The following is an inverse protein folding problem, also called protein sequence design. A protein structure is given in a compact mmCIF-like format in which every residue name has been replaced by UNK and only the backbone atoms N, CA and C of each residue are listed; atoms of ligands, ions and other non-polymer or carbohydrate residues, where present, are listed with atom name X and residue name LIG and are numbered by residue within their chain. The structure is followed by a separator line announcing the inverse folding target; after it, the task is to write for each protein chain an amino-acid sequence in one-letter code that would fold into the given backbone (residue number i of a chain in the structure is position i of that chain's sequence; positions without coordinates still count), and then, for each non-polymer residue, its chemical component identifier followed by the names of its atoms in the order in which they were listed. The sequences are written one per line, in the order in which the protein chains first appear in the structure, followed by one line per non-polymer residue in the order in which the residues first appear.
data_IF_803596931175
#
_entry.id   IF_803596931175
#
_cell.length_a   1.000
_cell.length_b   1.000
_cell.length_c   1.000
_cell.angle_alpha   90.00
_cell.angle_beta   90.00
_cell.angle_gamma   90.00
#
_symmetry.space_group_name_H-M   'P 1'
#
loop_
_entity.id
_entity.type
_entity.pdbx_description
1 polymer ?
#
# COMPACT_ATOMS: atom_id res chain seq x y z
N UNK A 1 4.25 -3.86 1.59
CA UNK A 1 2.64 -3.01 1.49
C UNK A 1 2.39 -3.19 -0.11
N UNK A 2 1.12 -3.39 -0.30
CA UNK A 2 1.03 -2.90 -2.51
C UNK A 2 0.27 -1.66 -2.24
N UNK A 3 0.84 -0.96 -2.81
CA UNK A 3 -0.16 0.24 -3.67
C UNK A 3 -0.35 0.73 -4.80
N UNK A 4 -0.71 1.78 -5.42
CA UNK A 4 -0.81 2.07 -6.27
C UNK A 4 0.43 2.75 -7.13
N UNK A 5 1.10 2.56 -8.37
CA UNK A 5 2.17 2.76 -8.76
C UNK A 5 1.99 4.19 -9.68
N UNK A 6 1.74 5.75 -9.51
CA UNK A 6 1.16 6.09 -10.19
C UNK A 6 2.00 6.18 -11.87
N UNK A 7 3.17 5.58 -12.18
CA UNK A 7 3.79 5.46 -13.30
C UNK A 7 3.17 4.26 -14.37
N UNK A 8 2.28 3.24 -13.48
CA UNK A 8 2.07 2.16 -13.53
C UNK A 8 0.49 2.52 -13.97
N UNK A 9 -0.18 3.56 -13.47
CA UNK A 9 -1.35 4.03 -13.92
C UNK A 9 -1.63 4.87 -15.10
N UNK A 10 -0.39 5.50 -15.26
CA UNK A 10 -0.28 5.97 -16.69
C UNK A 10 1.10 6.16 -17.28
N UNK A 11 1.33 4.79 -17.92
CA UNK A 11 2.70 4.50 -18.32
C UNK A 11 3.04 5.34 -19.37
N UNK A 12 2.12 5.93 -20.29
CA UNK A 12 2.33 6.61 -21.72
C UNK A 12 2.12 8.37 -21.81
N UNK A 13 2.73 8.81 -20.85
CA UNK A 13 1.87 10.19 -20.78
C UNK A 13 1.72 11.41 -21.76
N UNK A 14 2.13 10.63 -23.03
CA UNK A 14 2.31 11.16 -24.59
C UNK A 14 0.86 11.51 -25.09
N UNK A 15 0.03 10.27 -24.23
CA UNK A 15 -1.18 10.26 -24.61
C UNK A 15 -2.07 10.96 -23.86
N UNK A 16 -3.64 11.34 -24.42
CA UNK A 16 -4.66 12.01 -23.70
C UNK A 16 -5.47 11.29 -22.96
N UNK A 17 -6.12 11.91 -21.45
CA UNK A 17 -6.64 10.73 -20.95
C UNK A 17 -8.10 10.35 -21.62
N UNK A 18 -9.13 11.02 -23.01
CA UNK A 18 -9.90 10.48 -23.52
C UNK A 18 -9.20 9.44 -24.60
N UNK A 19 -7.99 9.50 -24.78
CA UNK A 19 -7.81 8.28 -25.93
C UNK A 19 -6.61 7.19 -25.05
N UNK A 20 -7.15 7.21 -23.60
CA UNK A 20 -6.53 6.01 -22.75
C UNK A 20 -5.79 6.41 -22.11
N UNK A 21 -4.83 7.54 -21.43
CA UNK A 21 -3.80 7.75 -20.59
C UNK A 21 -3.91 6.26 -19.26
N UNK A 22 -4.77 7.00 -18.95
CA UNK A 22 -5.13 6.09 -17.50
C UNK A 22 -5.48 5.07 -17.72
N UNK A 23 -4.84 3.76 -17.25
CA UNK A 23 -4.71 2.51 -17.75
C UNK A 23 -6.19 1.89 -16.66
N UNK A 24 -6.27 2.23 -15.54
CA UNK A 24 -6.90 2.15 -14.46
C UNK A 24 -8.88 1.94 -14.68
N UNK A 25 -8.73 3.19 -15.44
CA UNK A 25 -10.34 3.52 -15.91
C UNK A 25 -10.66 2.82 -17.27
N UNK A 26 -10.00 2.41 -18.48
CA UNK A 26 -10.06 1.43 -19.18
C UNK A 26 -10.49 0.23 -18.89
N UNK A 27 -9.66 -0.71 -18.11
CA UNK A 27 -9.29 -1.73 -17.48
C UNK A 27 -9.97 -2.14 -16.15
N UNK A 28 -10.63 -1.89 -15.37
CA UNK A 28 -10.88 -2.22 -13.83
C UNK A 28 -12.11 -1.30 -13.64
N UNK A 29 -12.36 -0.30 -14.21
CA UNK A 29 -13.69 0.83 -14.66
C UNK A 29 -14.29 1.06 -16.01
N UNK A 30 -15.72 1.64 -15.91
CA UNK A 30 -15.90 2.33 -16.92
C UNK A 30 -15.00 2.79 -17.36
N UNK A 31 -15.09 3.79 -18.69
CA UNK A 31 -14.59 3.79 -19.76
C UNK A 31 -15.72 5.65 -19.63
N UNK A 32 -16.66 5.69 -19.04
CA UNK A 32 -17.06 6.77 -18.69
C UNK A 32 -16.28 7.74 -17.34
N UNK A 33 -15.50 7.14 -17.30
CA UNK A 33 -14.72 7.94 -15.40
C UNK A 33 -13.83 9.08 -16.14
N UNK A 34 -13.72 9.13 -17.41
CA UNK A 34 -12.75 10.16 -18.24
C UNK A 34 -13.55 11.23 -18.57
N UNK A 35 -14.93 10.81 -18.77
CA UNK A 35 -15.80 12.30 -19.06
C UNK A 35 -16.24 12.87 -17.74
N UNK A 36 -16.39 11.96 -16.40
CA UNK A 36 -16.60 12.46 -15.31
C UNK A 36 -15.19 13.15 -14.39
N UNK A 37 -14.24 12.66 -14.84
CA UNK A 37 -12.96 13.36 -14.62
C UNK A 37 -13.08 14.79 -15.60
N UNK A 38 -13.41 14.96 -16.74
CA UNK A 38 -13.53 16.52 -17.21
C UNK A 38 -14.43 17.17 -16.71
N UNK A 39 -15.37 16.50 -16.16
CA UNK A 39 -16.30 17.38 -14.81
C UNK A 39 -15.84 17.55 -13.36
N UNK A 40 -14.18 16.57 -13.40
CA UNK A 40 -13.64 17.88 -11.94
C UNK A 40 -12.96 18.80 -12.45
N UNK A 41 -12.98 19.11 -13.53
CA UNK A 41 -11.96 20.13 -14.26
C UNK A 41 -10.74 20.05 -15.15
N UNK A 42 -10.86 18.43 -15.15
CA UNK A 42 -9.44 18.50 -15.89
C UNK A 42 -9.36 18.10 -17.36
N UNK A 43 -8.37 18.54 -17.99
CA UNK A 43 -8.82 19.01 -19.73
C UNK A 43 -8.13 16.67 -20.15
N UNK A 44 -9.07 16.56 -20.31
CA UNK A 44 -8.90 14.96 -21.11
C UNK A 44 -8.74 15.05 -22.23
N UNK A 45 -8.26 16.03 -22.89
CA UNK A 45 -8.48 15.92 -24.58
C UNK A 45 -6.70 16.58 -25.09
N UNK A 46 -5.69 16.93 -24.25
CA UNK A 46 -4.39 17.02 -24.44
C UNK A 46 -3.57 16.04 -23.88
N UNK A 47 -2.55 15.62 -24.39
CA UNK A 47 -1.59 14.85 -23.68
C UNK A 47 -1.49 14.70 -22.36
N UNK A 48 -1.13 14.24 -21.23
CA UNK A 48 -1.36 13.67 -19.94
C UNK A 48 0.07 14.14 -19.86
N UNK A 49 1.40 14.76 -19.96
CA UNK A 49 2.46 15.40 -19.57
C UNK A 49 2.17 16.92 -19.89
N UNK A 50 1.12 17.22 -20.47
CA UNK A 50 0.46 18.99 -20.38
C UNK A 50 -0.23 19.54 -19.32
N UNK A 51 -0.67 18.16 -18.43
CA UNK A 51 -1.40 18.41 -17.55
C UNK A 51 -0.73 19.24 -16.63
N UNK A 52 -1.54 20.20 -15.52
CA UNK A 52 -0.89 21.00 -14.96
C UNK A 52 -1.03 19.89 -13.37
N UNK A 53 -0.01 20.39 -12.27
CA UNK A 53 0.28 19.52 -11.31
C UNK A 53 -1.08 19.56 -10.57
N UNK A 54 -2.15 20.35 -10.47
CA UNK A 54 -3.60 19.92 -9.47
C UNK A 54 -4.11 19.25 -10.62
N UNK A 55 -4.86 19.22 -11.77
CA UNK A 55 -4.99 18.34 -12.27
C UNK A 55 -4.52 17.00 -12.34
N UNK A 56 -3.09 16.99 -12.50
CA UNK A 56 -2.73 15.38 -12.18
C UNK A 56 -2.60 14.53 -11.10
N UNK A 57 -3.09 15.76 -9.84
CA UNK A 57 -3.30 15.35 -8.35
C UNK A 57 -5.02 14.78 -8.41
N UNK A 58 -5.79 15.68 -9.24
CA UNK A 58 -7.11 15.13 -9.39
C UNK A 58 -7.42 13.90 -9.64
N UNK A 59 -6.15 13.63 -10.89
CA UNK A 59 -6.45 12.43 -11.94
C UNK A 59 -6.18 11.09 -10.77
N UNK A 60 -4.89 11.53 -9.80
CA UNK A 60 -4.57 10.10 -8.81
C UNK A 60 -5.19 10.27 -7.46
N UNK A 61 -5.34 11.43 -7.29
CA UNK A 61 -5.93 11.51 -5.83
C UNK A 61 -7.05 12.64 -5.22
N UNK A 62 -8.09 13.04 -6.43
CA UNK A 62 -9.32 13.77 -6.24
C UNK A 62 -10.61 13.47 -5.59
N UNK A 63 -10.56 13.70 -4.34
CA UNK A 63 -12.31 13.24 -4.04
C UNK A 63 -12.92 12.55 -4.71
N UNK A 64 -13.67 11.91 -4.22
CA UNK A 64 -15.29 11.41 -4.55
C UNK A 64 -16.33 12.19 -4.07
N UNK A 65 -16.49 12.84 -5.50
CA UNK A 65 -17.28 13.85 -5.62
C UNK A 65 -18.34 13.13 -6.75
N UNK A 66 -19.89 13.19 -6.45
CA UNK A 66 -20.80 12.84 -7.14
C UNK A 66 -21.05 14.29 -8.30
N UNK A 67 -20.81 13.70 -9.64
CA UNK A 67 -21.30 14.67 -11.20
C UNK A 67 -22.19 14.31 -11.89
N UNK A 68 -22.48 15.35 -12.10
CA UNK A 68 -23.76 15.57 -13.00
C UNK A 68 -22.88 15.59 -14.60
N UNK A 69 -23.22 14.75 -15.39
CA UNK A 69 -22.59 14.55 -16.72
C UNK A 69 -23.46 13.99 -17.95
N UNK A 70 -23.03 14.88 -18.87
CA UNK A 70 -24.01 14.48 -20.33
C UNK A 70 -23.39 13.16 -21.03
N UNK A 71 -23.02 11.61 -20.58
CA UNK A 71 -23.05 11.13 -21.60
C UNK A 71 -23.63 10.96 -22.96
N UNK A 72 -21.96 10.65 -23.71
CA UNK A 72 -22.75 10.28 -24.77
C UNK A 72 -21.96 9.02 -24.93
N UNK A 73 -22.55 7.56 -25.52
CA UNK A 73 -22.08 6.28 -25.56
C UNK A 73 -21.81 5.93 -27.09
N UNK A 74 -20.43 5.19 -26.95
CA UNK A 74 -19.73 5.02 -27.83
C UNK A 74 -20.21 4.41 -29.41
N UNK A 75 -21.81 4.15 -29.08
CA UNK A 75 -22.26 4.39 -30.17
C UNK A 75 -23.80 4.47 -30.19
N UNK A 76 -24.83 5.33 -30.85
CA UNK A 76 -25.72 5.85 -30.55
C UNK A 76 -25.40 7.56 -30.62
N UNK A 77 -26.86 8.30 -31.05
CA UNK A 77 -26.60 10.19 -31.28
C UNK A 77 -27.66 9.93 -29.60
N UNK A 78 -27.70 9.59 -28.87
CA UNK A 78 -29.06 9.46 -27.81
C UNK A 78 -28.02 10.07 -26.73
N UNK A 79 -27.61 11.19 -26.06
CA UNK A 79 -27.35 11.79 -24.39
C UNK A 79 -28.56 10.87 -23.92
N UNK A 80 -27.41 11.01 -22.77
CA UNK A 80 -28.30 10.29 -21.76
C UNK A 80 -27.39 11.51 -20.13
N UNK A 81 -28.23 11.91 -19.24
CA UNK A 81 -27.82 12.73 -18.26
C UNK A 81 -27.83 11.24 -17.10
N UNK A 82 -26.85 11.76 -16.65
CA UNK A 82 -26.28 10.51 -15.48
C UNK A 82 -25.95 11.53 -14.77
N UNK A 83 -26.15 11.42 -13.15
CA UNK A 83 -25.12 11.86 -12.11
C UNK A 83 -24.05 10.47 -11.89
N UNK A 84 -23.22 10.82 -11.91
CA UNK A 84 -22.16 9.60 -11.45
C UNK A 84 -21.22 9.96 -10.67
N UNK A 85 -19.90 9.03 -9.36
CA UNK A 85 -19.60 9.83 -8.59
C UNK A 85 -17.84 9.69 -9.29
N UNK A 86 -17.26 10.42 -9.17
CA UNK A 86 -15.72 10.14 -9.38
C UNK A 86 -15.06 9.60 -9.00
N UNK A 87 -13.89 8.54 -9.39
CA UNK A 87 -13.17 7.56 -8.50
C UNK A 87 -12.03 8.39 -9.65
N UNK A 88 -10.68 8.82 -8.69
CA UNK A 88 -9.62 8.59 -8.72
C UNK A 88 -8.93 7.68 -9.00
N UNK A 89 -8.13 7.40 -9.69
CA UNK A 89 -7.01 6.12 -10.53
C UNK A 89 -6.47 5.56 -9.47
N UNK A 90 -5.67 5.83 -8.14
CA UNK A 90 -5.71 5.10 -7.08
C UNK A 90 -6.53 4.52 -6.62
N UNK A 91 -7.42 5.23 -5.89
CA UNK A 91 -8.64 4.17 -5.74
C UNK A 91 -9.67 3.03 -6.75
N UNK A 92 -9.38 3.33 -7.91
CA UNK A 92 -9.77 2.38 -8.63
C UNK A 92 -9.01 1.20 -8.71
N UNK A 93 -8.11 1.13 -8.53
CA UNK A 93 -6.75 0.16 -7.95
C UNK A 93 -7.24 -0.54 -6.87
N UNK A 94 -7.20 0.38 -5.69
CA UNK A 94 -7.11 -0.33 -4.60
C UNK A 94 -8.93 -0.70 -4.17
N UNK A 95 -9.75 0.05 -4.78
CA UNK A 95 -11.15 -0.87 -4.66
C UNK A 95 -11.03 -1.91 -5.54
N UNK A 96 -10.66 -2.31 -6.51
CA UNK A 96 -10.46 -3.77 -7.23
C UNK A 96 -9.62 -4.51 -6.70
N UNK A 97 -8.72 -4.03 -6.43
CA UNK A 97 -7.62 -4.77 -5.21
C UNK A 97 -8.43 -5.76 -4.20
N UNK A 98 -9.27 -5.02 -3.13
CA UNK A 98 -10.25 -5.00 -2.25
C UNK A 98 -11.58 -6.20 -2.39
N UNK A 99 -11.72 -6.12 -3.81
CA UNK A 99 -12.53 -7.45 -4.81
C UNK A 99 -11.86 -8.66 -5.24
N UNK A 100 -10.48 -8.38 -5.00
CA UNK A 100 -10.11 -9.43 -5.58
C UNK A 100 -10.32 -10.91 -5.03
N UNK A 101 -10.93 -12.04 -6.09
CA UNK A 101 -11.58 -13.11 -5.13
C UNK A 101 -10.86 -14.41 -5.51
N UNK A 102 -9.54 -14.19 -6.95
CA UNK A 102 -8.40 -15.00 -7.86
C UNK A 102 -7.90 -14.41 -8.05
N UNK A 103 -7.02 -15.62 -8.60
CA UNK A 103 -5.71 -15.20 -8.81
C UNK A 103 -5.42 -14.69 -10.50
N UNK A 104 -6.30 -14.93 -11.50
CA UNK A 104 -6.82 -14.26 -12.41
C UNK A 104 -6.91 -12.55 -12.45
N UNK A 105 -7.96 -12.26 -11.03
CA UNK A 105 -8.24 -10.70 -10.42
C UNK A 105 -7.19 -10.37 -10.14
N UNK A 106 -6.32 -11.04 -9.40
CA UNK A 106 -5.04 -10.36 -8.63
C UNK A 106 -3.67 -10.24 -9.95
N UNK A 107 -4.01 -11.40 -10.59
CA UNK A 107 -2.99 -10.85 -12.05
C UNK A 107 -2.95 -9.58 -12.81
N UNK A 108 -4.82 -9.25 -12.85
CA UNK A 108 -5.23 -8.12 -13.48
C UNK A 108 -4.72 -6.61 -13.13
N UNK A 109 -4.83 -6.58 -11.46
CA UNK A 109 -4.78 -5.77 -10.67
C UNK A 109 -3.07 -5.39 -10.26
N UNK A 110 -2.19 -6.45 -9.97
CA UNK A 110 -1.07 -6.48 -9.74
C UNK A 110 0.10 -5.43 -10.56
N UNK A 111 -0.26 -5.32 -11.76
CA UNK A 111 0.22 -4.30 -12.66
C UNK A 111 0.41 -3.46 -12.24
N UNK A 112 -0.36 -2.55 -11.65
CA UNK A 112 -0.53 -1.26 -11.06
C UNK A 112 -0.25 -0.83 -9.63
N UNK A 113 0.20 -2.43 -8.84
CA UNK A 113 0.93 -2.06 -8.06
C UNK A 113 2.22 -2.00 -7.82
N UNK A 114 2.88 -1.34 -6.39
CA UNK A 114 4.23 -1.82 -6.65
C UNK A 114 4.20 -2.17 -4.95
N UNK A 115 4.90 -2.97 -4.57
CA UNK A 115 5.88 -3.66 -3.69
C UNK A 115 6.61 -2.71 -2.66
N UNK A 116 6.67 -2.26 -1.68
CA UNK A 116 6.93 -1.29 -0.68
C UNK A 116 6.84 -1.35 0.40
N UNK A 117 7.96 -0.65 1.44
CA UNK A 117 7.95 -0.74 2.73
C UNK A 117 6.62 -0.12 3.27
N UNK A 118 5.93 -0.32 4.06
CA UNK A 118 5.37 0.09 4.77
C UNK A 118 5.29 1.48 5.70
N UNK A 119 4.29 2.44 5.31
CA UNK A 119 5.45 3.75 5.57
C UNK A 119 4.92 3.65 7.06
N UNK A 120 3.87 3.47 8.16
CA UNK A 120 3.65 3.24 9.00
C UNK A 120 4.64 2.31 10.14
N UNK A 121 5.10 1.09 9.53
CA UNK A 121 5.55 -0.20 10.49
C UNK A 121 7.25 0.19 9.57
N UNK A 122 7.41 0.48 9.18
CA UNK A 122 8.89 0.61 8.42
C UNK A 122 9.18 -0.29 8.33
N UNK A 123 8.55 -1.57 7.97
CA UNK A 123 8.68 -3.15 7.27
C UNK A 123 8.64 -4.21 8.62
N UNK A 124 8.35 -3.45 10.27
CA UNK A 124 8.42 -4.05 11.32
C UNK A 124 7.01 -5.04 11.60
N UNK A 125 6.14 -4.69 10.78
CA UNK A 125 4.87 -5.53 10.73
C UNK A 125 4.15 -5.60 11.95
N UNK A 126 4.77 -4.73 13.05
CA UNK A 126 4.37 -4.24 14.37
C UNK A 126 3.28 -3.13 14.09
N UNK A 127 2.68 -3.18 15.03
CA UNK A 127 1.65 -1.53 15.52
C UNK A 127 2.05 -0.47 16.12
N UNK A 128 1.84 0.74 16.38
CA UNK A 128 2.60 1.66 16.82
C UNK A 128 2.71 1.37 18.79
N UNK A 129 2.08 0.74 19.01
CA UNK A 129 1.88 0.55 20.30
C UNK A 129 3.09 -1.16 20.82
N UNK A 130 3.00 -1.85 19.98
CA UNK A 130 3.43 -2.54 20.01
C UNK A 130 5.18 -2.38 19.88
N UNK A 131 5.43 -1.23 19.12
CA UNK A 131 6.79 -0.65 18.62
C UNK A 131 7.15 0.41 19.89
N UNK A 132 6.64 0.67 20.56
CA UNK A 132 6.48 1.56 21.98
C UNK A 132 6.93 1.04 23.34
N UNK A 133 6.37 0.07 23.43
CA UNK A 133 6.70 -0.84 24.40
C UNK A 133 8.45 -1.44 24.44
N UNK A 134 8.80 -0.67 25.59
CA UNK A 134 10.45 -0.74 25.25
C UNK A 134 10.82 -1.73 26.51
N UNK A 135 12.26 -2.47 26.79
CA UNK A 135 12.89 -3.27 27.26
C UNK A 135 14.23 -2.46 27.41
N UNK A 136 14.85 -1.61 28.34
CA UNK A 136 16.28 -1.50 28.65
C UNK A 136 16.57 -0.80 27.22
N UNK A 137 15.38 0.56 27.15
CA UNK A 137 15.02 1.20 25.79
C UNK A 137 15.56 0.22 23.76
N UNK A 138 15.29 -0.36 24.47
CA UNK A 138 14.82 -1.29 23.47
C UNK A 138 13.18 -1.67 22.85
N UNK A 139 13.04 -1.75 21.65
CA UNK A 139 11.92 -2.66 21.29
C UNK A 139 11.99 -3.79 20.72
N UNK A 140 10.69 -4.36 20.70
CA UNK A 140 10.71 -5.92 19.52
C UNK A 140 11.17 -5.52 18.23
N UNK A 141 11.03 -4.48 17.51
CA UNK A 141 11.47 -4.78 16.23
C UNK A 141 12.65 -4.64 16.30
N UNK A 142 13.05 -3.85 16.95
CA UNK A 142 14.87 -3.55 17.60
C UNK A 142 15.59 -5.10 17.56
N UNK A 143 14.86 -5.60 18.58
CA UNK A 143 15.70 -7.17 19.23
C UNK A 143 15.64 -8.19 17.94
N UNK A 144 14.34 -7.97 16.47
CA UNK A 144 14.38 -8.64 15.91
C UNK A 144 15.39 -8.88 15.37
N UNK A 145 16.19 -7.59 14.80
CA UNK A 145 17.16 -6.92 13.95
C UNK A 145 18.60 -7.54 14.46
N UNK A 146 18.31 -8.33 15.59
CA UNK A 146 20.09 -8.49 15.66
C UNK A 146 20.61 -9.71 15.52
N UNK A 147 21.77 -10.07 15.45
CA UNK A 147 22.34 -11.11 15.01
C UNK A 147 21.98 -12.41 16.16
N UNK A 148 21.86 -13.72 15.68
CA UNK A 148 22.24 -14.67 16.74
C UNK A 148 23.16 -14.60 17.76
N UNK A 149 24.01 -13.90 17.22
CA UNK A 149 25.05 -13.63 18.49
C UNK A 149 24.76 -12.28 19.65
N UNK A 150 24.10 -11.26 18.97
CA UNK A 150 23.95 -10.35 19.64
C UNK A 150 22.97 -11.01 20.22
N UNK A 151 22.18 -11.37 20.15
CA UNK A 151 20.45 -12.15 20.53
C UNK A 151 20.72 -12.74 22.06
N UNK A 152 21.85 -14.18 21.43
CA UNK A 152 21.97 -14.51 22.60
C UNK A 152 23.07 -13.97 23.94
N UNK A 153 23.81 -12.50 23.57
CA UNK A 153 24.35 -11.79 24.34
C UNK A 153 23.43 -11.25 25.29
N UNK A 154 22.72 -10.72 24.52
CA UNK A 154 21.42 -9.77 25.22
C UNK A 154 20.04 -10.57 25.79
N UNK A 155 19.58 -11.57 25.77
CA UNK A 155 18.73 -12.53 26.14
C UNK A 155 18.91 -12.80 27.60
N UNK A 156 19.98 -13.38 27.91
CA UNK A 156 20.03 -13.15 29.87
C UNK A 156 19.95 -12.40 30.31
N UNK A 157 20.57 -10.84 30.12
CA UNK A 157 20.08 -9.44 30.02
C UNK A 157 18.37 -9.46 30.93
N UNK A 158 17.43 -10.39 29.98
CA UNK A 158 16.47 -9.55 30.25
C UNK A 158 15.65 -9.59 31.69
N UNK A 159 15.44 -10.97 32.40
CA UNK A 159 15.07 -11.13 34.01
C UNK A 159 15.60 -9.88 34.74
N UNK A 160 16.71 -9.29 34.59
CA UNK A 160 17.36 -8.55 35.77
C UNK A 160 16.94 -7.04 35.17
N UNK A 161 16.20 -6.81 33.77
CA UNK A 161 15.23 -6.07 33.61
C UNK A 161 13.57 -5.76 33.78
N UNK A 162 13.27 -6.57 34.42
CA UNK A 162 11.90 -6.72 34.30
C UNK A 162 11.65 -6.57 35.68
N UNK A 163 10.17 -6.22 36.56
CA UNK A 163 9.94 -5.65 37.52
C UNK A 163 10.20 -6.98 38.48
N UNK A 164 10.71 -7.10 39.74
CA UNK A 164 10.48 -8.25 40.70
C UNK A 164 9.68 -9.42 40.53
N UNK A 165 8.94 -9.26 40.34
CA UNK A 165 7.51 -10.08 40.28
C UNK A 165 7.28 -10.63 39.41
N UNK A 166 7.94 -10.65 37.95
CA UNK A 166 8.10 -10.63 37.15
C UNK A 166 9.51 -11.85 36.57
N UNK A 167 10.53 -11.24 37.27
CA UNK A 167 11.69 -12.16 36.76
C UNK A 167 11.81 -13.59 36.92
N UNK A 168 11.25 -14.09 37.65
CA UNK A 168 11.41 -15.78 37.67
C UNK A 168 10.12 -16.32 36.31
N UNK A 169 9.13 -15.49 36.03
CA UNK A 169 8.95 -15.81 34.66
C UNK A 169 9.63 -15.72 33.41
N UNK A 170 10.30 -14.64 33.44
CA UNK A 170 11.35 -14.00 32.53
C UNK A 170 12.68 -14.86 32.70
N UNK A 171 12.96 -15.32 33.59
CA UNK A 171 14.38 -16.43 33.46
C UNK A 171 13.50 -17.48 32.85
N UNK A 172 12.89 -18.12 33.27
CA UNK A 172 11.99 -19.04 32.66
C UNK A 172 12.33 -19.73 31.12
N UNK A 173 11.60 -18.10 30.65
CA UNK A 173 11.50 -18.20 28.98
C UNK A 173 12.89 -17.99 28.30
N UNK A 174 13.76 -17.29 29.03
CA UNK A 174 15.12 -17.49 28.70
C UNK A 174 15.75 -18.64 28.44
N UNK A 175 15.72 -19.28 29.52
CA UNK A 175 16.27 -20.71 30.13
C UNK A 175 15.57 -21.47 28.44
N UNK A 176 14.44 -21.47 28.48
CA UNK A 176 14.11 -21.97 27.07
C UNK A 176 14.61 -21.78 25.34
N UNK A 177 14.72 -20.63 25.74
CA UNK A 177 16.06 -19.40 24.65
C UNK A 177 16.57 -20.03 23.94
N UNK A 178 17.70 -20.44 25.16
CA UNK A 178 18.95 -20.60 25.25
C UNK A 178 19.62 -22.07 24.39
N UNK A 179 19.15 -23.06 24.40
CA UNK A 179 19.62 -24.48 23.75
C UNK A 179 19.02 -23.82 22.33
N UNK A 180 18.18 -23.60 21.56
CA UNK A 180 17.93 -23.26 20.00
C UNK A 180 19.13 -22.40 19.63
N UNK A 181 19.12 -21.29 20.47
CA UNK A 181 19.89 -20.01 20.17
C UNK A 181 21.27 -21.22 19.82
N UNK A 182 21.85 -21.64 20.78
CA UNK A 182 23.12 -22.15 20.73
C UNK A 182 23.15 -23.26 19.47
N UNK A 183 22.45 -24.20 19.50
CA UNK A 183 22.42 -25.20 18.27
C UNK A 183 22.46 -24.08 16.97
N UNK A 184 21.99 -22.96 16.87
CA UNK A 184 21.72 -22.17 15.68
C UNK A 184 22.80 -21.82 15.01
N UNK A 185 24.41 -21.16 16.25
CA UNK A 185 25.08 -20.43 16.39
C UNK A 185 26.07 -21.86 16.22
N UNK A 186 25.61 -23.16 16.23
CA UNK A 186 26.70 -24.18 16.13
C UNK A 186 26.81 -24.54 14.28
N UNK A 187 25.58 -23.95 13.98
CA UNK A 187 25.27 -24.45 12.71
C UNK A 187 25.75 -22.96 11.44
N UNK A 188 26.72 -22.24 12.35
CA UNK A 188 27.09 -21.00 11.71
C UNK A 188 26.26 -20.36 11.69
N UNK A 189 24.67 -19.95 12.29
CA UNK A 189 24.13 -19.21 11.69
C UNK A 189 23.89 -17.77 12.75
N UNK A 190 25.29 -17.43 13.38
CA UNK A 190 25.20 -16.76 14.48
C UNK A 190 25.74 -14.61 13.55
#
# INVERSE_FOLDING_TARGET
MRRGDEASLVPDESISIDDGAVLPWGSLMWDLMKQVCGAMGVRTNVPFCELTPEERDIVFHGPAVKKHILYRPKKGDDFAELDFTYFNAVYTVENALSKVKDEKGLARVSRFLREGVCPDCHGTRLSAAARGTLLDGMNLAEATRMTLDELAAWVPTVPSLMPEAMQPMAASIVAEMREPIERLQQLGLG
#
